data_IF_660890690235
#
_entry.id   IF_660890690235
#
_cell.length_a   1.000
_cell.length_b   1.000
_cell.length_c   1.000
_cell.angle_alpha   90.00
_cell.angle_beta   90.00
_cell.angle_gamma   90.00
#
_symmetry.space_group_name_H-M   'P 1'
#
loop_
_entity.id
_entity.type
_entity.pdbx_description
1 polymer ?
#
# COMPACT_ATOMS: atom_id res chain seq x y z
N UNK A 1 15.81 -25.66 1.74
CA UNK A 1 13.87 -24.85 1.82
C UNK A 1 13.77 -23.53 2.53
N UNK A 2 12.93 -22.95 1.91
CA UNK A 2 12.92 -21.40 2.09
C UNK A 2 12.24 -20.92 3.35
N UNK A 3 12.89 -20.47 4.25
CA UNK A 3 12.16 -20.33 6.18
C UNK A 3 11.32 -19.08 6.08
N UNK A 4 10.39 -18.98 6.46
CA UNK A 4 9.33 -18.10 6.48
C UNK A 4 9.85 -16.44 6.65
N UNK A 5 11.32 -16.03 7.19
CA UNK A 5 11.84 -15.07 7.05
C UNK A 5 12.05 -14.55 5.22
N UNK A 6 12.90 -15.69 4.85
CA UNK A 6 13.05 -15.22 3.47
C UNK A 6 11.56 -15.26 2.67
N UNK A 7 10.95 -16.16 2.97
CA UNK A 7 9.33 -16.03 2.26
C UNK A 7 9.04 -14.44 2.20
N UNK A 8 8.79 -14.06 3.49
CA UNK A 8 8.43 -12.47 4.12
C UNK A 8 9.21 -11.41 2.48
N UNK A 9 10.85 -11.90 3.17
CA UNK A 9 11.55 -10.59 2.51
C UNK A 9 11.15 -11.15 1.04
N UNK A 10 11.11 -11.61 0.22
CA UNK A 10 10.87 -12.41 -1.41
C UNK A 10 9.63 -11.69 -1.67
N UNK A 11 8.59 -11.97 -0.92
CA UNK A 11 7.30 -11.54 -1.07
C UNK A 11 7.21 -10.37 -1.16
N UNK A 12 7.58 -9.56 -0.08
CA UNK A 12 7.21 -8.35 0.51
C UNK A 12 8.02 -7.50 -0.47
N UNK A 13 8.90 -7.43 -0.77
CA UNK A 13 9.89 -7.00 -1.91
C UNK A 13 9.24 -6.83 -3.33
N UNK A 14 9.18 -7.71 -4.02
CA UNK A 14 7.79 -8.23 -4.62
C UNK A 14 6.98 -7.30 -4.98
N UNK A 15 5.95 -6.92 -4.05
CA UNK A 15 4.72 -6.47 -4.22
C UNK A 15 4.32 -5.46 -3.59
N UNK A 16 5.62 -4.98 -2.90
CA UNK A 16 6.21 -3.47 -2.36
C UNK A 16 6.59 -2.83 -4.16
N UNK A 17 7.61 -3.51 -4.55
CA UNK A 17 8.29 -2.78 -5.86
C UNK A 17 6.69 -2.55 -6.59
N UNK A 18 5.94 -3.61 -6.95
CA UNK A 18 4.88 -3.06 -7.72
C UNK A 18 3.69 -2.24 -7.59
N UNK A 19 3.75 -1.89 -6.02
CA UNK A 19 2.93 -1.28 -5.73
C UNK A 19 3.68 0.52 -6.03
N UNK A 20 5.22 0.37 -5.83
CA UNK A 20 5.67 1.80 -6.58
C UNK A 20 5.33 1.94 -7.58
N UNK A 21 5.35 0.37 -8.60
CA UNK A 21 5.42 1.13 -10.03
C UNK A 21 3.83 1.44 -10.18
N UNK A 22 3.26 0.88 -9.42
CA UNK A 22 2.06 0.98 -10.30
C UNK A 22 1.36 2.67 -9.69
N UNK A 23 1.83 3.31 -8.64
CA UNK A 23 2.08 4.82 -7.99
C UNK A 23 2.40 5.59 -9.43
N UNK A 24 3.94 4.91 -9.58
CA UNK A 24 4.14 5.74 -10.76
C UNK A 24 3.51 5.91 -11.91
N UNK A 25 2.81 5.01 -12.52
CA UNK A 25 2.07 4.87 -13.63
C UNK A 25 0.64 5.24 -13.20
N UNK A 26 0.18 5.71 -12.06
CA UNK A 26 -0.77 6.69 -11.65
C UNK A 26 -0.39 7.63 -12.20
N UNK A 27 0.97 8.61 -11.71
CA UNK A 27 1.36 9.74 -12.20
C UNK A 27 1.78 9.96 -13.35
N UNK A 28 1.28 9.21 -14.22
CA UNK A 28 1.32 9.26 -15.66
C UNK A 28 0.62 9.77 -16.20
N UNK A 29 -0.66 9.69 -15.63
CA UNK A 29 -2.22 10.37 -15.76
C UNK A 29 -1.82 12.17 -15.92
N UNK A 30 -0.80 12.36 -14.88
CA UNK A 30 -0.86 13.75 -14.71
C UNK A 30 -0.57 14.57 -16.19
N UNK A 31 -1.09 14.92 -16.53
CA UNK A 31 -1.29 15.24 -18.28
C UNK A 31 -2.60 15.83 -18.29
N UNK A 32 -2.56 17.37 -18.11
CA UNK A 32 -3.83 17.91 -18.69
C UNK A 32 -4.01 17.53 -20.21
N UNK A 33 -3.07 17.57 -20.54
CA UNK A 33 -3.04 17.49 -22.60
C UNK A 33 -3.49 16.55 -23.17
N UNK A 34 -3.50 15.16 -22.50
CA UNK A 34 -4.15 14.03 -22.60
C UNK A 34 -5.66 13.74 -21.89
N UNK A 35 -5.30 14.16 -20.68
CA UNK A 35 -6.62 13.78 -19.71
C UNK A 35 -7.31 15.32 -19.04
N UNK A 36 -8.75 14.50 -18.92
CA UNK A 36 -9.51 15.66 -18.21
C UNK A 36 -9.63 14.85 -16.58
N UNK A 37 -9.01 16.05 -16.18
CA UNK A 37 -9.37 15.62 -14.35
C UNK A 37 -9.42 16.75 -13.51
N UNK A 38 -9.95 17.06 -12.37
CA UNK A 38 -10.26 17.98 -11.65
C UNK A 38 -9.45 17.89 -10.43
N UNK A 39 -9.10 18.76 -9.16
CA UNK A 39 -8.34 18.97 -8.40
C UNK A 39 -9.11 17.50 -7.14
N UNK A 40 -10.89 17.87 -7.23
CA UNK A 40 -11.66 16.90 -6.43
C UNK A 40 -11.52 15.49 -7.18
N UNK A 41 -10.92 14.97 -8.52
CA UNK A 41 -10.71 13.50 -8.77
C UNK A 41 -9.78 13.15 -8.15
N UNK A 42 -8.73 14.01 -8.10
CA UNK A 42 -7.23 13.89 -7.43
C UNK A 42 -7.46 13.11 -6.17
N UNK A 43 -8.19 14.20 -5.44
CA UNK A 43 -8.04 14.31 -3.32
C UNK A 43 -8.77 12.72 -3.21
N UNK A 44 -10.05 12.52 -4.13
CA UNK A 44 -10.53 11.18 -4.03
C UNK A 44 -9.69 10.10 -4.36
N UNK A 45 -9.31 9.68 -5.31
CA UNK A 45 -8.10 8.97 -5.67
C UNK A 45 -7.37 8.63 -4.76
N UNK A 46 -6.03 9.99 -4.17
CA UNK A 46 -5.51 9.45 -2.87
C UNK A 46 -5.90 9.28 -1.68
N UNK A 47 -7.54 10.04 -1.13
CA UNK A 47 -7.68 9.34 0.01
C UNK A 47 -8.21 8.15 0.11
N UNK A 48 -8.17 7.53 -1.21
CA UNK A 48 -8.81 6.00 -1.31
C UNK A 48 -7.71 5.17 -0.99
N UNK A 49 -6.48 5.37 -1.76
CA UNK A 49 -5.24 5.04 -1.87
C UNK A 49 -4.89 4.80 -0.21
N UNK A 50 -4.35 5.81 0.44
CA UNK A 50 -4.30 6.16 1.81
C UNK A 50 -5.19 5.63 2.78
N UNK A 51 -6.20 5.12 2.66
CA UNK A 51 -7.11 4.44 3.36
C UNK A 51 -6.97 3.46 3.63
N UNK A 52 -6.89 2.62 1.90
CA UNK A 52 -6.47 1.45 2.02
C UNK A 52 -4.86 1.35 2.68
N UNK A 53 -3.83 2.40 1.98
CA UNK A 53 -2.45 2.00 3.21
C UNK A 53 -2.49 1.75 4.46
N UNK A 54 -3.77 2.78 5.37
CA UNK A 54 -3.75 2.60 6.37
C UNK A 54 -4.36 1.24 7.55
N UNK A 55 -5.06 0.89 6.78
CA UNK A 55 -5.98 -0.19 6.78
C UNK A 55 -5.01 -1.81 6.76
N UNK A 56 -4.47 -1.56 5.38
CA UNK A 56 -3.44 -2.57 5.56
C UNK A 56 -2.34 -2.57 6.58
N UNK A 57 -1.70 -1.68 6.94
CA UNK A 57 -0.38 -1.15 7.55
C UNK A 57 -0.94 -1.99 9.29
N UNK A 58 -2.63 -1.75 9.51
CA UNK A 58 -3.34 -2.16 10.76
C UNK A 58 -3.05 -3.37 11.01
N UNK A 59 -2.72 -4.04 10.05
CA UNK A 59 -3.19 -6.01 9.67
C UNK A 59 -1.78 -6.04 10.46
N UNK A 60 -0.64 -5.74 10.41
CA UNK A 60 0.35 -5.58 11.08
C UNK A 60 0.31 -5.40 12.26
N UNK A 61 -0.23 -4.53 13.12
CA UNK A 61 0.25 -4.01 14.31
C UNK A 61 -0.69 -4.82 14.85
N UNK A 62 -2.27 -4.66 14.46
CA UNK A 62 -3.06 -5.79 15.08
C UNK A 62 -2.97 -7.31 15.42
N UNK A 63 -1.42 -7.63 14.78
CA UNK A 63 -0.79 -9.12 14.89
C UNK A 63 -0.06 -8.75 16.46
N UNK A 64 0.55 -7.77 16.78
CA UNK A 64 1.24 -7.71 17.49
C UNK A 64 0.28 -7.35 18.93
N UNK A 65 -0.94 -6.47 18.75
CA UNK A 65 -1.78 -6.28 20.08
C UNK A 65 -2.44 -7.42 20.58
N UNK A 66 -2.92 -8.58 19.49
CA UNK A 66 -3.14 -9.41 20.31
C UNK A 66 -2.25 -10.08 21.30
N UNK A 67 -0.92 -10.51 20.50
CA UNK A 67 -0.10 -11.16 21.24
C UNK A 67 0.20 -9.98 23.24
N UNK A 68 0.00 -9.29 22.98
CA UNK A 68 0.47 -8.17 24.01
C UNK A 68 -0.71 -8.41 24.90
N UNK A 69 -1.83 -8.67 23.98
CA UNK A 69 -3.32 -9.30 25.40
C UNK A 69 -2.78 -10.53 25.91
N UNK A 70 -2.57 -11.37 25.15
CA UNK A 70 -2.45 -12.77 26.18
C UNK A 70 -1.11 -12.83 27.25
N UNK A 71 -1.07 -11.59 27.25
CA UNK A 71 0.34 -11.72 28.50
C UNK A 71 0.02 -11.47 29.75
N UNK A 72 -1.50 -11.25 29.92
CA UNK A 72 -1.77 -11.03 30.96
C UNK A 72 -1.71 -12.25 32.01
#
# INVERSE_FOLDING_TARGET
MESKRERFVRLAEARTNKIIDMVRLLGNCANKSNYDYTEADIQKIFTAIEKELKNTKLKFSVSEVEDDKFRL
#
